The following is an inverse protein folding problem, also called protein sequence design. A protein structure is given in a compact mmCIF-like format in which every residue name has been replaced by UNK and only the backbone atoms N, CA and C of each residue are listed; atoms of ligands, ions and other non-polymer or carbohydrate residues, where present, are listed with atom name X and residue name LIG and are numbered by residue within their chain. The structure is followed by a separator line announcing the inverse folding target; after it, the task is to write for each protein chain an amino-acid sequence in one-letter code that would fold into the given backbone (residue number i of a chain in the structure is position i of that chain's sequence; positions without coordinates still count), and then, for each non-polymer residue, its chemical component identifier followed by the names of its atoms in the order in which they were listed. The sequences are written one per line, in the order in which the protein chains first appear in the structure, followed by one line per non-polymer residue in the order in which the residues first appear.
data_IF_318112478217
#
_entry.id   IF_318112478217
#
_cell.length_a   1.000
_cell.length_b   1.000
_cell.length_c   1.000
_cell.angle_alpha   90.00
_cell.angle_beta   90.00
_cell.angle_gamma   90.00
#
_symmetry.space_group_name_H-M   'P 1'
#
loop_
_entity.id
_entity.type
_entity.pdbx_description
1 polymer ?
#
# COMPACT_ATOMS: atom_id res chain seq x y z
N UNK A 1 -19.01 -11.98 -4.20
CA UNK A 1 -18.76 -13.21 -3.51
C UNK A 1 -17.51 -13.97 -4.16
N UNK A 2 -17.74 -14.09 -5.49
CA UNK A 2 -17.24 -15.16 -6.02
C UNK A 2 -15.73 -14.48 -6.56
N UNK A 3 -15.53 -13.66 -6.16
CA UNK A 3 -13.94 -12.98 -6.82
C UNK A 3 -12.98 -12.81 -5.67
N UNK A 4 -13.62 -12.87 -4.36
CA UNK A 4 -12.55 -12.80 -3.23
C UNK A 4 -12.61 -14.42 -2.60
N UNK A 5 -13.29 -15.29 -3.07
CA UNK A 5 -13.30 -16.98 -2.96
C UNK A 5 -12.06 -16.90 -3.74
N UNK A 6 -12.06 -16.72 -5.24
CA UNK A 6 -10.54 -17.07 -6.03
C UNK A 6 -9.62 -16.23 -5.60
N UNK A 7 -9.35 -15.23 -4.42
CA UNK A 7 -8.26 -15.11 -3.76
C UNK A 7 -7.77 -15.34 -2.81
N UNK A 8 -8.11 -16.71 -2.01
CA UNK A 8 -8.05 -17.35 -1.35
C UNK A 8 -8.62 -17.02 0.45
N UNK A 9 -9.56 -16.17 0.20
CA UNK A 9 -10.30 -15.50 1.33
C UNK A 9 -11.08 -16.69 1.80
N UNK A 10 -11.48 -17.86 2.18
CA UNK A 10 -12.20 -18.68 2.42
C UNK A 10 -12.75 -18.64 3.92
N UNK A 11 -12.82 -17.63 4.58
CA UNK A 11 -14.18 -17.36 4.88
C UNK A 11 -14.31 -15.62 5.26
N UNK A 12 -15.31 -15.25 4.70
CA UNK A 12 -15.81 -13.91 4.93
C UNK A 12 -16.64 -13.89 6.15
N UNK A 13 -16.40 -13.46 7.31
CA UNK A 13 -17.71 -13.25 8.27
C UNK A 13 -18.58 -12.52 7.84
N UNK A 14 -19.57 -12.34 8.12
CA UNK A 14 -21.16 -12.11 8.02
C UNK A 14 -20.68 -10.11 8.72
N UNK A 15 -19.70 -9.71 9.15
CA UNK A 15 -18.86 -8.50 9.71
C UNK A 15 -17.96 -7.95 8.39
N UNK A 16 -17.18 -8.82 7.61
CA UNK A 16 -16.41 -8.50 6.13
C UNK A 16 -17.46 -8.63 5.57
N UNK A 17 -18.87 -8.99 4.95
CA UNK A 17 -19.71 -8.92 3.99
C UNK A 17 -20.42 -7.65 4.12
N UNK A 18 -20.68 -6.96 5.52
CA UNK A 18 -21.13 -5.89 5.88
C UNK A 18 -20.49 -4.62 5.55
N UNK A 19 -19.00 -4.73 6.02
CA UNK A 19 -17.79 -3.86 5.19
C UNK A 19 -17.64 -3.73 3.59
N UNK A 20 -18.03 -4.87 3.10
CA UNK A 20 -18.29 -4.58 1.97
C UNK A 20 -19.44 -3.50 0.64
N UNK A 21 -20.23 -2.86 1.77
CA UNK A 21 -21.71 -2.16 1.53
C UNK A 21 -21.61 -0.91 1.42
N UNK A 22 -20.60 -0.56 2.27
CA UNK A 22 -19.37 0.79 2.60
C UNK A 22 -18.46 0.88 1.63
N UNK A 23 -18.20 1.89 0.89
CA UNK A 23 -17.47 2.16 0.05
C UNK A 23 -15.84 2.56 0.70
N UNK A 24 -15.66 3.30 1.50
CA UNK A 24 -14.56 3.37 2.37
C UNK A 24 -14.33 2.24 3.16
N UNK A 25 -14.32 1.93 4.20
CA UNK A 25 -14.78 0.24 4.27
C UNK A 25 -14.37 -0.74 3.35
N UNK A 26 -14.88 -1.08 2.19
CA UNK A 26 -14.48 -1.73 0.96
C UNK A 26 -13.36 -1.73 0.59
N UNK A 27 -12.67 -0.51 0.45
CA UNK A 27 -11.25 -0.06 -0.12
C UNK A 27 -10.41 -0.37 0.84
N UNK A 28 -10.44 -0.27 2.04
CA UNK A 28 -9.44 -0.71 2.91
C UNK A 28 -9.10 -2.50 3.40
N UNK A 29 -10.49 -2.85 3.28
CA UNK A 29 -10.77 -4.61 3.11
C UNK A 29 -9.98 -5.09 2.05
N UNK A 30 -10.23 -4.84 0.71
CA UNK A 30 -9.69 -5.08 -0.40
C UNK A 30 -8.12 -4.98 -0.40
N UNK A 31 -7.61 -4.06 0.09
CA UNK A 31 -5.99 -3.78 0.49
C UNK A 31 -5.91 -4.30 1.25
N UNK A 32 -6.10 -4.44 2.32
CA UNK A 32 -6.08 -5.26 3.42
C UNK A 32 -5.77 -6.99 3.22
N UNK A 33 -6.99 -7.52 2.10
CA UNK A 33 -6.41 -8.93 1.81
C UNK A 33 -6.19 -9.17 0.87
N UNK A 34 -5.50 -7.64 -0.57
CA UNK A 34 -4.27 -8.29 -1.38
C UNK A 34 -3.19 -8.30 -0.57
N UNK A 35 -2.86 -7.69 0.32
CA UNK A 35 -1.53 -7.51 1.55
C UNK A 35 -1.35 -8.88 1.86
N UNK A 36 -2.40 -9.32 2.44
CA UNK A 36 -2.14 -10.59 2.93
C UNK A 36 -2.18 -11.98 1.83
N UNK A 37 -2.60 -11.69 0.90
CA UNK A 37 -1.93 -12.58 -0.06
C UNK A 37 -0.59 -12.04 -0.85
N UNK A 38 -0.29 -11.30 -0.86
CA UNK A 38 0.78 -10.85 -0.96
C UNK A 38 1.92 -11.54 0.17
N UNK A 39 1.49 -11.32 1.23
CA UNK A 39 2.62 -11.42 2.21
C UNK A 39 2.58 -13.21 2.45
N UNK A 40 1.10 -14.31 2.33
CA UNK A 40 1.25 -15.42 2.13
C UNK A 40 2.21 -16.13 0.93
N UNK A 41 1.92 -15.86 -0.35
CA UNK A 41 2.68 -16.00 -1.53
C UNK A 41 4.60 -15.79 -1.16
N UNK A 42 5.00 -14.63 -0.47
CA UNK A 42 6.42 -14.47 -0.08
C UNK A 42 6.64 -15.49 1.23
N UNK A 43 5.57 -16.13 1.96
CA UNK A 43 5.86 -17.18 2.85
C UNK A 43 6.16 -18.75 2.02
N UNK A 44 5.66 -18.90 0.82
CA UNK A 44 5.72 -19.99 0.18
C UNK A 44 7.66 -20.00 -0.30
N UNK A 45 8.28 -18.98 -0.09
CA UNK A 45 9.66 -18.92 -0.69
C UNK A 45 10.41 -19.15 0.29
N UNK A 46 11.78 -19.42 0.45
CA UNK A 46 12.72 -20.07 1.43
C UNK A 46 13.04 -18.32 2.20
N UNK A 47 12.49 -18.85 3.74
CA UNK A 47 12.51 -17.84 4.65
C UNK A 47 14.06 -16.96 4.40
N UNK A 48 14.51 -15.94 3.56
CA UNK A 48 16.06 -15.26 3.84
C UNK A 48 15.53 -14.06 4.10
N UNK A 49 16.71 -13.15 4.41
CA UNK A 49 16.51 -12.22 4.22
C UNK A 49 16.37 -10.79 3.41
N UNK A 50 17.17 -11.73 2.31
CA UNK A 50 16.61 -10.61 0.75
C UNK A 50 15.26 -11.15 0.32
N UNK A 51 14.78 -11.95 1.04
CA UNK A 51 13.30 -12.05 0.29
C UNK A 51 12.51 -11.27 1.25
N UNK A 52 12.59 -11.10 2.60
CA UNK A 52 11.71 -9.60 3.21
C UNK A 52 12.71 -8.14 2.73
N UNK A 53 13.47 -8.29 2.59
CA UNK A 53 14.08 -6.74 2.01
C UNK A 53 13.36 -6.59 0.71
N UNK A 54 12.67 -7.67 0.03
CA UNK A 54 12.09 -7.21 -1.33
C UNK A 54 10.77 -7.05 -0.91
N UNK A 55 9.83 -7.77 0.08
CA UNK A 55 9.00 -7.93 0.49
C UNK A 55 8.62 -6.43 0.93
N UNK A 56 9.38 -6.21 1.84
CA UNK A 56 9.41 -4.45 2.88
C UNK A 56 9.19 -3.65 1.53
N UNK A 57 10.74 -3.52 0.94
CA UNK A 57 10.31 -2.62 -0.16
C UNK A 57 9.46 -2.30 -1.11
N UNK A 58 8.35 -2.74 -1.47
CA UNK A 58 7.57 -3.29 -1.55
C UNK A 58 5.97 -2.21 -1.32
N UNK A 59 5.86 -2.91 0.12
CA UNK A 59 4.62 -2.35 1.11
C UNK A 59 5.04 -0.87 1.55
N UNK A 60 6.65 -0.52 1.49
CA UNK A 60 6.77 0.68 2.41
C UNK A 60 5.13 1.14 2.39
N UNK A 61 5.24 2.32 1.17
CA UNK A 61 4.19 2.88 1.01
C UNK A 61 2.89 3.29 1.63
N UNK A 62 2.90 1.61 1.31
CA UNK A 62 1.44 1.29 2.11
C UNK A 62 1.60 0.65 3.64
N UNK A 63 2.42 1.01 4.33
CA UNK A 63 2.51 0.59 5.73
C UNK A 63 2.80 1.85 6.24
N UNK A 64 3.40 3.33 5.56
CA UNK A 64 3.41 4.45 5.33
C UNK A 64 1.95 5.36 5.93
N UNK A 65 0.98 4.69 4.79
CA UNK A 65 -0.30 4.95 4.59
C UNK A 65 -1.17 4.62 6.17
N UNK A 66 -0.70 3.10 6.02
CA UNK A 66 -0.80 2.67 7.59
C UNK A 66 -1.01 3.68 9.19
N UNK A 67 0.54 3.25 9.04
CA UNK A 67 1.40 4.02 10.00
C UNK A 67 2.21 4.53 9.96
N UNK A 68 2.96 5.16 10.47
CA UNK A 68 4.22 5.85 10.19
C UNK A 68 5.23 5.44 11.20
N UNK A 69 4.31 4.95 12.72
CA UNK A 69 5.48 4.08 13.50
C UNK A 69 5.29 2.70 12.95
N UNK A 70 4.61 1.96 12.43
CA UNK A 70 5.49 0.58 12.12
C UNK A 70 5.98 0.65 10.80
N UNK A 71 5.80 1.92 9.80
CA UNK A 71 6.66 2.01 8.49
C UNK A 71 8.40 2.44 9.80
N UNK A 72 8.49 2.79 10.40
CA UNK A 72 9.59 2.89 10.77
C UNK A 72 10.29 1.73 12.18
N UNK A 73 8.96 0.98 12.30
CA UNK A 73 9.44 0.21 13.47
C UNK A 73 10.04 -0.92 12.78
N UNK A 74 9.06 -1.51 11.46
CA UNK A 74 9.38 -2.12 10.61
C UNK A 74 10.50 -2.59 9.60
N UNK A 75 10.95 -1.12 9.19
CA UNK A 75 12.00 -0.89 8.41
C UNK A 75 13.57 -1.22 9.30
N UNK A 76 13.28 -0.83 11.18
CA UNK A 76 14.68 -1.23 11.58
C UNK A 76 14.98 -2.28 11.87
N UNK A 77 13.33 -3.24 11.79
CA UNK A 77 13.39 -4.73 11.93
C UNK A 77 13.87 -5.55 10.86
N UNK A 78 13.90 -5.16 9.64
CA UNK A 78 14.51 -5.68 8.55
C UNK A 78 16.10 -5.19 8.15
N UNK A 79 16.32 -3.99 9.09
CA UNK A 79 17.47 -3.23 8.64
C UNK A 79 18.71 -4.47 9.42
N UNK A 80 18.14 -4.98 11.10
CA UNK A 80 18.48 -5.83 11.60
C UNK A 80 18.36 -6.89 11.51
N UNK A 81 17.40 -7.79 10.86
CA UNK A 81 17.63 -8.70 10.38
C UNK A 81 18.10 -9.50 10.03
N UNK A 82 19.30 -9.60 9.58
CA UNK A 82 20.62 -10.25 9.68
C UNK A 82 20.93 -10.61 11.19
N UNK A 83 20.68 -10.10 12.75
CA UNK A 83 20.90 -10.82 13.62
C UNK A 83 20.02 -11.74 14.19
N UNK A 84 19.06 -11.88 13.95
CA UNK A 84 17.75 -13.05 14.28
C UNK A 84 17.79 -14.20 13.10
N UNK A 85 17.29 -15.55 13.47
CA UNK A 85 17.03 -16.54 13.12
C UNK A 85 15.93 -16.42 12.19
N UNK A 86 15.67 -16.53 10.67
CA UNK A 86 14.53 -16.01 9.79
C UNK A 86 13.45 -16.59 10.49
N UNK A 87 12.97 -18.14 10.89
CA UNK A 87 11.60 -17.95 11.33
C UNK A 87 11.03 -17.18 12.81
N UNK A 88 12.18 -16.31 13.52
CA UNK A 88 11.95 -15.34 14.58
C UNK A 88 11.60 -13.80 13.84
N UNK A 89 12.14 -13.48 12.86
CA UNK A 89 12.40 -12.36 12.02
C UNK A 89 10.58 -12.46 11.30
N UNK A 90 10.67 -13.36 10.56
CA UNK A 90 9.57 -14.21 9.94
C UNK A 90 8.48 -13.23 10.62
N UNK A 91 7.86 -14.53 11.63
CA UNK A 91 6.93 -14.03 13.12
C UNK A 91 6.84 -12.57 13.77
N UNK A 92 7.65 -12.33 13.97
CA UNK A 92 7.60 -10.71 14.17
C UNK A 92 7.52 -9.90 13.19
N UNK A 93 7.60 -9.97 11.98
CA UNK A 93 7.10 -9.10 11.46
C UNK A 93 5.66 -9.09 10.71
N UNK A 94 5.36 -10.45 10.77
CA UNK A 94 3.88 -10.90 10.78
C UNK A 94 3.28 -10.39 11.41
N UNK A 95 3.65 -9.94 12.79
CA UNK A 95 2.76 -9.48 13.80
C UNK A 95 2.62 -7.62 13.59
N UNK A 96 3.84 -7.50 13.31
CA UNK A 96 3.67 -6.01 13.23
C UNK A 96 2.98 -5.50 11.89
N UNK A 97 3.15 -6.20 10.64
CA UNK A 97 2.41 -6.16 9.23
C UNK A 97 0.86 -6.22 9.70
N UNK A 98 0.37 -7.35 10.56
CA UNK A 98 -1.20 -7.41 10.83
C UNK A 98 -1.32 -6.15 11.57
N UNK A 99 -1.07 -5.84 12.89
CA UNK A 99 -1.20 -4.41 13.47
C UNK A 99 -0.97 -3.62 12.67
N UNK A 100 -0.21 -2.86 11.73
CA UNK A 100 -0.54 -2.37 10.71
C UNK A 100 -1.58 -1.82 10.11
N UNK A 101 -2.18 -2.94 9.18
CA UNK A 101 -3.43 -3.36 8.31
C UNK A 101 -4.42 -3.00 9.21
N UNK A 102 -4.84 -3.61 10.30
CA UNK A 102 -5.69 -2.88 11.69
C UNK A 102 -6.04 -1.41 11.43
N UNK A 103 -4.49 -0.73 11.08
CA UNK A 103 -4.80 0.94 11.62
C UNK A 103 -5.48 1.49 10.13
N UNK A 104 -6.75 2.43 10.24
CA UNK A 104 -7.06 3.32 9.47
C UNK A 104 -6.16 4.01 8.68
N UNK A 105 -5.76 3.82 7.50
CA UNK A 105 -5.48 4.87 6.64
C UNK A 105 -5.84 6.28 6.45
N UNK A 106 -5.96 6.90 7.13
CA UNK A 106 -6.68 7.98 7.16
C UNK A 106 -6.28 9.18 5.53
N UNK A 107 -6.92 10.56 5.47
CA UNK A 107 -7.18 10.93 4.80
C UNK A 107 -4.81 11.93 4.47
N UNK A 108 -5.45 12.07 6.29
CA UNK A 108 -3.59 12.70 6.58
C UNK A 108 -2.68 12.20 6.18
N UNK A 109 -2.65 11.08 6.35
CA UNK A 109 -1.71 9.80 6.47
C UNK A 109 -1.91 9.52 4.48
N UNK A 110 -2.73 9.56 3.92
CA UNK A 110 -2.88 9.17 2.72
C UNK A 110 -1.81 10.43 1.94
N UNK A 111 -2.44 11.81 2.58
CA UNK A 111 -1.85 13.15 1.66
C UNK A 111 -0.40 13.05 2.08
N UNK A 112 0.42 12.52 3.48
CA UNK A 112 1.64 12.33 3.90
C UNK A 112 2.56 11.65 2.81
N UNK A 113 1.64 10.37 2.02
CA UNK A 113 2.52 9.79 1.53
C UNK A 113 2.31 10.08 0.04
N UNK A 114 1.46 10.60 -0.63
CA UNK A 114 1.62 11.30 -1.54
C UNK A 114 2.45 12.32 -1.98
N UNK A 115 2.55 13.30 -0.83
CA UNK A 115 3.75 14.48 -0.68
C UNK A 115 5.07 13.88 -0.72
N UNK A 116 5.41 12.85 -0.05
CA UNK A 116 6.39 11.45 0.08
C UNK A 116 6.75 10.92 -1.62
N UNK A 117 5.70 10.53 -2.22
CA UNK A 117 5.75 10.44 -3.52
C UNK A 117 6.52 11.16 -4.16
N UNK A 118 5.50 12.50 -3.86
CA UNK A 118 5.90 13.81 -5.13
C UNK A 118 7.60 14.06 -4.88
N UNK A 119 8.19 13.80 -3.48
CA UNK A 119 9.46 14.16 -3.41
C UNK A 119 10.81 13.23 -4.14
N UNK A 120 10.17 12.46 -4.48
CA UNK A 120 11.09 11.44 -6.00
C UNK A 120 11.53 12.25 -7.10
N UNK A 121 10.29 13.09 -7.49
CA UNK A 121 10.22 14.02 -8.81
C UNK A 121 11.12 15.43 -8.29
N UNK A 122 11.18 15.44 -7.06
CA UNK A 122 11.85 16.61 -7.36
C UNK A 122 12.97 17.72 -8.28
N UNK A 123 13.57 17.08 -8.88
CA UNK A 123 14.49 17.05 -10.10
C UNK A 123 13.63 16.97 -11.41
N UNK A 124 12.52 16.34 -11.80
CA UNK A 124 11.89 15.70 -12.88
C UNK A 124 10.84 16.72 -13.38
N UNK A 125 9.92 17.18 -12.43
CA UNK A 125 8.54 17.52 -12.89
C UNK A 125 9.00 19.58 -13.36
N UNK A 126 8.56 19.71 -14.24
CA UNK A 126 8.49 21.15 -14.51
C UNK A 126 7.86 22.14 -13.45
N UNK A 127 7.76 23.13 -13.05
CA UNK A 127 7.10 23.74 -12.29
C UNK A 127 5.61 23.93 -12.58
N UNK A 128 5.38 23.51 -13.36
CA UNK A 128 3.78 23.03 -13.82
C UNK A 128 3.16 22.27 -12.99
N UNK A 129 3.85 21.30 -13.61
CA UNK A 129 3.77 19.58 -13.44
C UNK A 129 3.87 19.40 -11.61
N UNK A 130 4.34 19.93 -11.26
CA UNK A 130 4.33 20.15 -9.61
C UNK A 130 3.24 20.63 -8.99
N UNK A 131 3.10 21.57 -9.69
CA UNK A 131 2.15 22.47 -9.39
C UNK A 131 0.21 22.07 -9.52
N UNK A 132 -0.05 21.00 -10.94
CA UNK A 132 -0.76 20.60 -10.95
C UNK A 132 -0.97 18.97 -9.80
N UNK A 133 0.29 18.70 -9.29
CA UNK A 133 0.17 17.59 -8.54
C UNK A 133 -0.17 17.86 -6.92
N UNK A 134 0.12 19.31 -6.97
CA UNK A 134 -0.31 19.84 -5.47
C UNK A 134 -1.23 19.73 -5.29
N UNK A 135 -1.64 20.68 -6.33
CA UNK A 135 -3.28 21.13 -6.34
C UNK A 135 -4.49 19.67 -6.24
N UNK A 136 -3.68 18.58 -6.68
CA UNK A 136 -4.46 17.26 -7.00
C UNK A 136 -4.27 16.74 -5.42
N UNK A 137 -3.41 16.52 -5.08
CA UNK A 137 -3.15 16.22 -3.42
C UNK A 137 -4.06 16.88 -2.49
N UNK A 138 -3.89 18.47 -2.97
CA UNK A 138 -4.70 18.96 -1.91
C UNK A 138 -6.58 19.13 -2.64
N UNK A 139 -6.41 18.55 -3.48
CA UNK A 139 -8.17 18.69 -3.95
C UNK A 139 -8.38 16.99 -2.99
N UNK A 140 -7.82 16.29 -3.23
CA UNK A 140 -8.27 14.93 -2.05
C UNK A 140 -8.25 15.14 -1.15
N UNK A 141 -7.08 16.15 0.06
CA UNK A 141 -7.12 16.38 1.18
C UNK A 141 -8.55 16.83 1.83
N UNK A 142 -8.87 17.82 0.72
CA UNK A 142 -10.15 18.48 0.87
C UNK A 142 -11.42 17.61 0.66
N UNK A 143 -11.38 16.32 0.19
CA UNK A 143 -12.40 15.35 0.05
C UNK A 143 -13.10 15.47 -0.90
N UNK A 144 -12.39 16.54 -2.09
CA UNK A 144 -13.36 16.85 -3.68
C UNK A 144 -12.92 15.80 -4.19
N UNK A 145 -11.83 14.75 -3.96
CA UNK A 145 -11.94 13.78 -5.45
C UNK A 145 -11.14 12.23 -4.51
N UNK A 146 -11.83 11.26 -5.06
CA UNK A 146 -11.15 10.37 -4.60
C UNK A 146 -9.76 10.04 -4.61
N UNK A 147 -8.96 9.19 -3.79
CA UNK A 147 -7.66 9.05 -3.90
C UNK A 147 -7.05 8.58 -4.65
N UNK A 148 -8.03 7.55 -5.46
CA UNK A 148 -7.23 7.17 -6.85
C UNK A 148 -7.28 8.17 -8.41
N UNK A 149 -7.68 9.44 -8.05
CA UNK A 149 -7.16 10.37 -8.91
C UNK A 149 -6.02 10.67 -8.52
N UNK A 150 -5.27 11.44 -7.28
CA UNK A 150 -3.92 11.68 -7.56
C UNK A 150 -3.00 10.41 -7.40
N UNK A 151 -3.65 9.43 -7.16
CA UNK A 151 -2.88 8.21 -7.78
C UNK A 151 -2.32 8.14 -9.18
N UNK A 152 -3.64 7.82 -9.60
CA UNK A 152 -3.50 7.70 -11.24
C UNK A 152 -2.48 9.29 -11.50
N UNK A 153 -2.16 9.67 -11.77
CA UNK A 153 -1.48 10.96 -11.67
C UNK A 153 -0.15 11.23 -11.38
N UNK A 154 0.05 10.58 -9.93
CA UNK A 154 1.52 10.29 -10.10
C UNK A 154 1.87 8.50 -10.53
N UNK A 155 1.18 8.04 -11.16
CA UNK A 155 1.32 6.68 -11.92
C UNK A 155 1.43 7.24 -13.14
N UNK A 156 1.09 7.90 -13.74
CA UNK A 156 1.70 8.46 -14.93
C UNK A 156 3.09 9.09 -15.11
N UNK A 157 3.53 10.20 -13.86
CA UNK A 157 4.18 10.88 -13.47
C UNK A 157 5.85 9.11 -13.34
N UNK A 158 5.69 8.18 -12.78
CA UNK A 158 6.12 7.08 -12.20
C UNK A 158 6.44 6.34 -13.69
N UNK A 159 5.76 6.67 -14.99
CA UNK A 159 6.23 6.01 -15.87
C UNK A 159 6.66 6.88 -16.91
N UNK A 160 6.32 8.23 -17.02
CA UNK A 160 6.68 9.63 -17.51
C UNK A 160 8.27 9.32 -17.27
N UNK A 161 8.73 9.33 -16.31
CA UNK A 161 10.20 9.19 -15.61
C UNK A 161 10.78 8.75 -15.12
N UNK A 162 10.10 7.17 -15.58
CA UNK A 162 10.82 6.13 -15.12
C UNK A 162 11.22 5.95 -13.83
N UNK A 163 10.57 6.12 -12.47
CA UNK A 163 10.96 6.05 -11.12
C UNK A 163 11.28 4.32 -10.89
N UNK A 164 12.47 4.08 -10.91
CA UNK A 164 12.96 2.69 -10.61
C UNK A 164 12.35 2.19 -9.63
N UNK A 165 12.45 3.02 -8.27
CA UNK A 165 12.00 2.59 -7.07
C UNK A 165 10.25 2.70 -6.68
N UNK A 166 9.25 3.45 -7.49
CA UNK A 166 8.06 3.91 -7.36
C UNK A 166 7.86 2.84 -8.25
N UNK A 167 8.01 2.48 -9.21
CA UNK A 167 7.55 1.75 -10.06
C UNK A 167 7.25 -0.10 -9.27
N UNK A 168 8.16 -0.36 -8.19
CA UNK A 168 8.25 -1.23 -7.24
C UNK A 168 6.62 -1.52 -6.20
N UNK A 169 6.34 -0.24 -5.80
CA UNK A 169 5.79 0.12 -4.66
C UNK A 169 3.79 -0.38 -5.43
N UNK A 170 3.32 -1.32 -4.18
CA UNK A 170 2.17 -1.84 -4.35
C UNK A 170 1.12 -1.08 -4.01
N UNK A 171 1.43 0.28 -3.15
CA UNK A 171 0.82 1.71 -2.78
C UNK A 171 -0.11 2.51 -4.26
N UNK A 172 0.89 1.99 -5.34
CA UNK A 172 0.57 3.05 -6.42
C UNK A 172 -0.53 1.65 -7.18
N UNK A 173 -0.10 0.20 -6.99
CA UNK A 173 -1.13 -0.45 -7.82
C UNK A 173 -1.46 -1.59 -6.89
N UNK A 174 -2.52 -1.12 -6.05
CA UNK A 174 -3.01 -1.97 -5.06
C UNK A 174 -3.42 -3.62 -5.19
N UNK A 175 -4.09 -3.68 -6.48
CA UNK A 175 -4.55 -5.19 -6.89
C UNK A 175 -4.04 -4.67 -8.26
N UNK A 176 -4.85 -6.15 -9.52
CA UNK A 176 -4.94 -5.88 -10.31
C UNK A 176 -6.01 -5.14 -10.78
N UNK A 177 -6.03 -4.47 -11.94
CA UNK A 177 -7.26 -3.46 -12.72
C UNK A 177 -8.15 -4.28 -12.90
N UNK A 178 -8.11 -5.56 -13.43
CA UNK A 178 -9.04 -6.60 -13.92
C UNK A 178 -9.97 -6.83 -12.81
N UNK A 179 -10.28 -6.75 -11.84
CA UNK A 179 -10.99 -7.11 -10.78
C UNK A 179 -12.03 -5.78 -10.68
N UNK A 180 -12.20 -4.66 -11.29
CA UNK A 180 -13.10 -3.64 -11.31
C UNK A 180 -13.48 -2.49 -10.05
N UNK A 181 -12.86 -3.40 -9.12
CA UNK A 181 -13.83 -2.92 -7.55
C UNK A 181 -13.49 -1.59 -7.10
N UNK A 182 -13.24 -0.51 -7.41
CA UNK A 182 -13.26 0.81 -7.89
C UNK A 182 -14.15 1.40 -8.44
N UNK A 183 -14.97 1.00 -8.84
CA UNK A 183 -16.13 1.44 -10.29
C UNK A 183 -18.00 1.29 -9.75
N UNK A 184 -18.26 0.81 -8.44
CA UNK A 184 -19.39 0.43 -7.87
C UNK A 184 -19.14 1.79 -6.92
N UNK A 185 -20.38 2.74 -7.86
CA UNK A 185 -20.88 3.85 -7.11
C UNK A 185 -22.20 3.46 -6.87
#
# INVERSE_FOLDING_TARGET
MADLIKIGVSTCSKEEEGRLHDPVLRETFIEQVFTLKRWRDALKNRHTIGNLVMFHTREKLLLMAHSPKHYRSMGKLVAEGKSMPPEALYTKYESQLMEALHLKATAAKQTNVLMHILGYFKKALSADEKQEVLEMIENYRQGAVPLIVPVTLLNHFVRKYRQPYLAQQTYLTPHPLDLQLRNHA
#
